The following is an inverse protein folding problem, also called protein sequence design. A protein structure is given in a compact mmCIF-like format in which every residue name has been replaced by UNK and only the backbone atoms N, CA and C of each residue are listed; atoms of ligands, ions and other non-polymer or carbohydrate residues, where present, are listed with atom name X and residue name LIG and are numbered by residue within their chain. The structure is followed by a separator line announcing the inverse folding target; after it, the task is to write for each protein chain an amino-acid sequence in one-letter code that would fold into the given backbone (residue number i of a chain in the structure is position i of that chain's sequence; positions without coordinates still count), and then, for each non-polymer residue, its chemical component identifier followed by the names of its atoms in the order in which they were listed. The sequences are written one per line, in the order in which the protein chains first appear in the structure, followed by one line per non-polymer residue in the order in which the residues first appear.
data_IF_297201175048
#
_entry.id   IF_297201175048
#
_cell.length_a   1.000
_cell.length_b   1.000
_cell.length_c   1.000
_cell.angle_alpha   90.00
_cell.angle_beta   90.00
_cell.angle_gamma   90.00
#
_symmetry.space_group_name_H-M   'P 1'
#
loop_
_entity.id
_entity.type
_entity.pdbx_description
1 polymer ?
#
# COMPACT_ATOMS: atom_id res chain seq x y z
N UNK A 1 51.49 -4.90 24.42
CA UNK A 1 51.14 -5.68 25.49
C UNK A 1 50.65 -4.14 26.27
N UNK A 2 48.93 -4.69 27.07
CA UNK A 2 48.52 -4.21 27.92
C UNK A 2 46.80 -4.90 27.98
N UNK A 3 46.70 -5.74 28.83
CA UNK A 3 45.69 -6.01 28.89
C UNK A 3 44.97 -5.56 30.17
N UNK A 4 43.92 -5.02 29.94
CA UNK A 4 42.76 -4.99 30.80
C UNK A 4 41.83 -5.59 31.49
N UNK A 5 41.35 -6.49 32.72
CA UNK A 5 40.33 -7.11 32.87
C UNK A 5 39.72 -6.47 33.79
N UNK A 6 38.35 -6.52 33.45
CA UNK A 6 37.12 -7.17 34.20
C UNK A 6 36.73 -5.92 35.87
N UNK A 7 35.78 -6.00 36.17
CA UNK A 7 35.29 -6.94 36.18
C UNK A 7 33.10 -7.06 35.96
N UNK A 8 32.88 -8.09 36.28
CA UNK A 8 31.53 -8.44 36.78
C UNK A 8 30.79 -7.73 37.80
N UNK A 9 29.37 -7.34 37.51
CA UNK A 9 28.91 -6.79 38.97
C UNK A 9 27.40 -7.40 38.70
N UNK A 10 27.28 -8.52 39.73
CA UNK A 10 25.59 -9.47 39.19
C UNK A 10 24.89 -8.28 40.67
N UNK A 11 23.44 -8.08 40.25
CA UNK A 11 22.65 -7.87 41.10
C UNK A 11 21.47 -8.65 41.01
N UNK A 12 21.34 -9.54 41.53
CA UNK A 12 20.03 -10.43 41.97
C UNK A 12 19.17 -9.35 43.02
N UNK A 13 17.89 -9.21 42.77
CA UNK A 13 17.23 -8.85 43.34
C UNK A 13 15.53 -9.43 43.30
N UNK A 14 15.08 -10.18 44.27
CA UNK A 14 13.93 -10.81 44.61
C UNK A 14 12.85 -10.04 45.33
N UNK A 15 11.69 -10.94 44.29
CA UNK A 15 10.44 -11.42 44.85
C UNK A 15 9.65 -10.17 45.54
N UNK A 16 8.31 -10.09 45.41
CA UNK A 16 7.16 -9.65 45.33
C UNK A 16 5.54 -10.06 45.50
N UNK A 17 5.76 -11.16 46.31
CA UNK A 17 4.01 -11.93 46.09
C UNK A 17 3.48 -10.56 47.13
N UNK A 18 1.92 -10.30 46.38
CA UNK A 18 1.05 -9.53 47.22
C UNK A 18 -0.25 -10.28 47.28
N UNK A 19 -0.55 -10.38 48.17
CA UNK A 19 -1.74 -11.85 48.45
C UNK A 19 -3.08 -10.77 47.88
N UNK A 20 -4.44 -11.69 47.26
CA UNK A 20 -5.39 -11.02 46.95
C UNK A 20 -6.59 -10.88 48.43
N UNK A 21 -6.73 -9.27 47.82
CA UNK A 21 -8.33 -9.26 48.68
C UNK A 21 -9.53 -9.38 48.42
N UNK A 22 -9.94 -10.44 49.10
CA UNK A 22 -11.33 -10.75 48.63
C UNK A 22 -12.59 -9.35 49.19
N UNK A 23 -12.81 -9.20 48.10
CA UNK A 23 -14.33 -7.74 48.79
C UNK A 23 -15.16 -8.54 48.47
N UNK A 24 -16.56 -7.75 49.47
CA UNK A 24 -17.64 -8.61 49.57
C UNK A 24 -18.54 -8.30 48.64
N UNK A 25 -19.70 -9.03 48.38
CA UNK A 25 -20.38 -9.23 47.29
C UNK A 25 -21.68 -8.18 47.56
N UNK A 26 -21.46 -6.89 46.63
CA UNK A 26 -22.53 -5.92 46.47
C UNK A 26 -23.77 -6.25 45.65
N UNK A 27 -24.97 -7.06 46.08
CA UNK A 27 -26.13 -6.91 44.96
C UNK A 27 -26.83 -5.66 44.88
N UNK A 28 -26.35 -5.30 43.47
CA UNK A 28 -27.10 -4.17 42.95
C UNK A 28 -28.21 -4.82 42.16
N UNK A 29 -29.73 -4.24 42.59
CA UNK A 29 -30.63 -4.05 42.07
C UNK A 29 -30.60 -4.08 40.06
N UNK A 30 -30.77 -5.04 39.36
CA UNK A 30 -30.87 -5.09 38.19
C UNK A 30 -31.89 -4.67 37.70
N UNK A 31 -31.51 -3.29 36.48
CA UNK A 31 -32.47 -2.33 35.95
C UNK A 31 -33.37 -3.07 35.16
N UNK A 32 -34.39 -2.74 35.00
CA UNK A 32 -35.58 -3.32 33.78
C UNK A 32 -34.92 -3.31 32.54
N UNK A 33 -35.10 -4.43 31.88
CA UNK A 33 -34.44 -4.57 30.14
C UNK A 33 -35.08 -3.46 29.43
N UNK A 34 -34.39 -1.71 29.43
CA UNK A 34 -34.74 -0.96 28.36
C UNK A 34 -34.87 -1.80 26.61
N UNK A 35 -35.78 -2.11 26.31
CA UNK A 35 -36.01 -2.55 24.61
C UNK A 35 -35.57 -1.57 24.07
N UNK A 36 -34.18 -1.45 23.81
CA UNK A 36 -33.83 -0.45 22.42
C UNK A 36 -33.96 -1.78 21.51
N UNK A 37 -35.28 -1.20 20.67
CA UNK A 37 -34.96 -1.65 19.30
C UNK A 37 -33.67 -1.59 18.46
N UNK A 38 -33.16 -2.03 18.10
CA UNK A 38 -32.07 -1.66 16.95
C UNK A 38 -32.85 -1.66 15.90
N UNK A 39 -32.48 -0.20 15.02
CA UNK A 39 -32.84 -0.37 14.20
C UNK A 39 -32.71 -1.48 12.95
N UNK A 40 -34.24 -2.01 12.33
CA UNK A 40 -33.81 -3.03 11.66
C UNK A 40 -33.01 -2.39 10.55
N UNK A 41 -31.77 -3.15 10.37
CA UNK A 41 -31.22 -3.20 8.71
C UNK A 41 -31.93 -2.74 7.71
N UNK A 42 -32.04 -1.54 7.31
CA UNK A 42 -33.02 -1.81 5.60
C UNK A 42 -32.24 -2.71 4.39
N UNK A 43 -32.39 -3.79 4.56
CA UNK A 43 -32.48 -4.33 3.55
C UNK A 43 -32.65 -3.59 2.28
N UNK A 44 -32.49 -2.33 1.64
CA UNK A 44 -33.22 -1.57 0.31
C UNK A 44 -31.78 -2.19 -0.37
N UNK A 45 -32.23 -3.19 -1.85
CA UNK A 45 -31.32 -3.20 -2.28
C UNK A 45 -31.00 -2.23 -3.33
N UNK A 46 -31.90 -0.94 -3.39
CA UNK A 46 -31.50 0.63 -4.13
C UNK A 46 -30.43 1.16 -3.58
N UNK A 47 -29.92 1.09 -2.21
CA UNK A 47 -29.02 1.84 -1.37
C UNK A 47 -27.58 1.01 -1.77
N UNK A 48 -27.59 -0.15 -2.15
CA UNK A 48 -26.45 -1.14 -2.30
C UNK A 48 -25.48 0.00 -3.17
N UNK A 49 -25.80 0.46 -4.62
CA UNK A 49 -24.74 1.23 -5.52
C UNK A 49 -24.26 1.86 -5.19
N UNK A 50 -25.11 2.85 -3.98
CA UNK A 50 -24.77 4.03 -3.55
C UNK A 50 -23.77 3.75 -2.45
N UNK A 51 -23.83 2.98 -1.34
CA UNK A 51 -23.04 2.24 -0.08
C UNK A 51 -21.71 1.86 -0.63
N UNK A 52 -21.62 0.91 -1.96
CA UNK A 52 -20.87 0.24 -2.43
C UNK A 52 -20.66 0.79 -4.01
N UNK A 53 -20.51 1.83 -4.54
CA UNK A 53 -19.93 2.39 -5.47
C UNK A 53 -19.26 0.97 -6.11
N UNK A 54 -19.82 0.82 -7.29
CA UNK A 54 -18.78 -0.58 -8.50
C UNK A 54 -17.51 0.20 -8.42
N UNK A 55 -16.45 -0.33 -7.57
CA UNK A 55 -14.87 -0.74 -7.75
C UNK A 55 -14.69 -0.48 -9.07
N UNK A 56 -13.90 0.55 -10.20
CA UNK A 56 -14.09 -0.12 -11.65
C UNK A 56 -12.35 -1.29 -11.77
N UNK A 57 -13.14 -2.41 -12.33
CA UNK A 57 -12.22 -3.73 -12.27
C UNK A 57 -11.52 -3.28 -13.50
N UNK A 58 -9.92 -3.17 -12.83
CA UNK A 58 -8.50 -3.27 -13.58
C UNK A 58 -7.62 -4.07 -13.35
N UNK A 59 -8.29 -5.27 -13.15
CA UNK A 59 -7.46 -6.53 -12.96
C UNK A 59 -7.03 -6.98 -14.72
N UNK A 60 -7.49 -6.91 -15.80
CA UNK A 60 -7.50 -6.99 -17.13
C UNK A 60 -5.99 -6.01 -17.60
N UNK A 61 -5.72 -5.19 -16.84
CA UNK A 61 -4.95 -3.79 -17.17
C UNK A 61 -3.77 -4.63 -15.92
N UNK A 62 -3.25 -5.31 -15.04
CA UNK A 62 -2.58 -5.93 -14.11
C UNK A 62 -1.27 -6.20 -14.64
N UNK A 63 -0.17 -6.04 -14.98
CA UNK A 63 0.71 -6.28 -15.46
C UNK A 63 2.17 -6.82 -14.06
N UNK A 64 2.39 -8.19 -14.44
CA UNK A 64 3.45 -8.99 -13.59
C UNK A 64 4.76 -9.13 -14.10
N UNK A 65 5.93 -8.79 -13.22
CA UNK A 65 6.98 -9.31 -13.44
C UNK A 65 8.00 -9.36 -12.07
N UNK A 66 8.24 -10.98 -12.60
CA UNK A 66 9.20 -11.84 -11.60
C UNK A 66 11.12 -12.18 -11.83
N UNK A 67 11.41 -10.82 -12.47
CA UNK A 67 12.82 -10.80 -12.15
C UNK A 67 13.15 -10.48 -11.25
N UNK A 68 14.24 -11.22 -10.97
CA UNK A 68 15.34 -11.31 -9.85
C UNK A 68 14.43 -12.14 -8.33
N UNK A 69 14.60 -11.50 -7.21
CA UNK A 69 14.10 -12.00 -6.15
C UNK A 69 13.02 -11.25 -5.40
N UNK A 70 12.27 -10.14 -6.26
CA UNK A 70 10.78 -9.41 -6.02
C UNK A 70 9.98 -9.83 -7.38
N UNK A 71 8.95 -9.84 -6.73
CA UNK A 71 7.63 -9.84 -7.54
C UNK A 71 7.21 -8.34 -7.77
N UNK A 72 6.67 -7.86 -8.91
CA UNK A 72 6.07 -6.92 -9.09
C UNK A 72 4.21 -7.03 -9.44
N UNK A 73 3.43 -6.67 -9.34
CA UNK A 73 2.52 -6.68 -9.81
C UNK A 73 1.46 -4.97 -9.68
N UNK A 74 1.89 -4.54 -11.19
CA UNK A 74 1.33 -3.15 -11.39
C UNK A 74 -0.36 -3.19 -12.17
N UNK A 75 -0.97 -2.09 -11.32
CA UNK A 75 -2.32 -2.26 -11.81
C UNK A 75 -2.60 -0.35 -12.44
N UNK A 76 -3.07 -0.02 -13.24
CA UNK A 76 -3.24 1.45 -13.51
C UNK A 76 -5.05 1.61 -13.15
N UNK A 77 -4.89 2.89 -12.58
CA UNK A 77 -6.54 2.87 -11.62
C UNK A 77 -7.19 3.71 -12.66
N UNK A 78 -6.56 4.70 -13.32
CA UNK A 78 -7.68 5.94 -14.04
C UNK A 78 -7.05 5.85 -15.38
N UNK A 79 -6.65 5.62 -15.91
CA UNK A 79 -5.90 5.54 -17.86
C UNK A 79 -7.18 6.03 -18.68
N UNK A 80 -8.58 5.31 -18.25
CA UNK A 80 -9.72 5.88 -18.97
C UNK A 80 -10.18 6.96 -18.65
N UNK A 81 -9.84 7.38 -16.94
CA UNK A 81 -10.51 8.62 -16.51
C UNK A 81 -9.46 9.92 -16.79
N UNK A 82 -9.76 10.70 -17.59
CA UNK A 82 -9.44 12.49 -17.00
C UNK A 82 -8.97 12.71 -16.03
N UNK A 83 -8.01 12.70 -15.51
CA UNK A 83 -7.02 12.91 -14.48
C UNK A 83 -5.70 14.29 -14.45
N UNK A 84 -5.97 14.56 -13.49
CA UNK A 84 -4.57 15.51 -13.13
C UNK A 84 -3.75 14.75 -13.18
N UNK A 85 -3.78 13.55 -12.33
CA UNK A 85 -2.78 12.58 -12.00
C UNK A 85 -2.62 11.24 -12.58
N UNK A 86 -1.76 10.46 -13.02
CA UNK A 86 -2.45 8.97 -13.23
C UNK A 86 -1.72 8.04 -12.43
N UNK A 87 -2.45 7.28 -11.91
CA UNK A 87 -2.39 6.74 -10.08
C UNK A 87 -1.85 5.08 -10.94
N UNK A 88 -0.91 4.61 -10.22
CA UNK A 88 -0.59 2.69 -10.72
C UNK A 88 -0.43 2.13 -9.27
N UNK A 89 -1.93 1.35 -8.72
CA UNK A 89 -1.11 0.59 -7.64
C UNK A 89 0.07 -0.38 -7.86
N UNK A 90 0.72 -0.83 -7.07
CA UNK A 90 1.52 -1.24 -6.96
C UNK A 90 2.19 -2.22 -5.49
N UNK A 91 2.57 -3.58 -6.10
CA UNK A 91 2.40 -4.54 -4.89
C UNK A 91 3.90 -5.37 -5.16
N UNK A 92 4.52 -5.10 -4.07
CA UNK A 92 5.59 -5.82 -4.19
C UNK A 92 6.13 -6.92 -3.17
N UNK A 93 6.32 -8.20 -3.43
CA UNK A 93 6.35 -9.14 -2.67
C UNK A 93 8.22 -10.03 -3.01
N UNK A 94 8.70 -10.28 -1.83
CA UNK A 94 9.64 -11.03 -1.99
C UNK A 94 9.90 -11.90 -0.64
N UNK A 95 11.08 -12.78 -0.62
CA UNK A 95 11.07 -13.44 0.58
C UNK A 95 13.00 -13.09 1.28
N UNK A 96 13.32 -12.28 0.37
CA UNK A 96 14.90 -12.14 0.66
C UNK A 96 15.59 -10.64 0.85
N UNK A 97 14.96 -9.34 0.07
CA UNK A 97 15.49 -8.29 -0.29
C UNK A 97 14.43 -7.47 0.99
N UNK A 98 14.56 -6.34 1.18
CA UNK A 98 14.37 -5.42 2.01
C UNK A 98 13.99 -4.07 0.62
N UNK A 99 12.23 -3.80 0.80
CA UNK A 99 11.51 -2.94 0.33
C UNK A 99 11.66 -1.58 0.61
N UNK A 100 12.60 -1.09 0.80
CA UNK A 100 12.45 0.50 1.75
C UNK A 100 12.59 1.21 0.28
N UNK A 101 12.72 0.92 -1.00
CA UNK A 101 13.19 2.28 -1.92
C UNK A 101 12.02 2.88 -2.05
N UNK A 102 12.14 4.09 -2.37
CA UNK A 102 11.88 5.01 -3.05
C UNK A 102 11.34 5.09 -4.41
N UNK A 103 10.30 4.28 -5.04
CA UNK A 103 9.69 4.15 -6.24
C UNK A 103 9.56 5.45 -7.22
N UNK A 104 9.51 6.45 -6.75
CA UNK A 104 8.97 7.50 -7.27
C UNK A 104 10.45 8.34 -7.83
N UNK A 105 11.55 7.70 -6.98
CA UNK A 105 12.64 8.22 -7.40
C UNK A 105 13.49 7.37 -9.04
N UNK A 106 12.60 6.35 -8.81
CA UNK A 106 13.42 5.22 -9.63
C UNK A 106 12.05 4.57 -11.05
N UNK A 107 10.68 5.53 -11.11
CA UNK A 107 10.04 4.85 -12.55
C UNK A 107 9.88 6.45 -13.19
N UNK A 108 9.69 5.66 -14.17
CA UNK A 108 9.79 6.78 -15.56
C UNK A 108 8.36 6.23 -16.27
N UNK A 109 7.71 6.74 -16.78
CA UNK A 109 6.70 6.82 -17.82
C UNK A 109 6.84 7.48 -19.42
N UNK A 110 6.77 6.61 -20.07
CA UNK A 110 7.00 6.71 -21.31
C UNK A 110 5.44 6.50 -22.32
N UNK A 111 5.25 7.54 -23.94
CA UNK A 111 4.39 6.87 -24.44
C UNK A 111 4.77 6.98 -25.72
N UNK A 112 4.44 6.25 -26.43
CA UNK A 112 4.53 5.66 -28.23
C UNK A 112 4.71 7.37 -28.51
N UNK A 113 4.01 8.15 -28.07
CA UNK A 113 4.22 9.76 -28.92
C UNK A 113 5.39 10.23 -28.73
N UNK A 114 6.78 9.68 -27.65
CA UNK A 114 7.55 10.86 -27.04
C UNK A 114 7.69 11.11 -26.02
N UNK A 115 6.64 10.96 -24.83
CA UNK A 115 6.32 11.73 -23.97
C UNK A 115 7.25 10.79 -22.70
N UNK A 116 8.16 11.68 -21.96
CA UNK A 116 8.75 10.88 -20.46
C UNK A 116 8.71 11.67 -19.54
N UNK A 117 7.94 10.96 -18.27
CA UNK A 117 7.92 11.52 -17.14
C UNK A 117 8.42 10.80 -16.10
N UNK A 118 9.20 11.63 -15.31
CA UNK A 118 9.20 10.66 -13.80
C UNK A 118 7.91 10.78 -13.01
N UNK A 119 7.96 9.88 -11.85
CA UNK A 119 7.07 9.51 -11.10
C UNK A 119 7.39 11.16 -10.07
N UNK A 120 6.16 11.27 -9.54
CA UNK A 120 6.49 12.20 -8.54
C UNK A 120 6.08 12.06 -6.93
N UNK A 121 5.59 10.91 -6.83
CA UNK A 121 5.20 9.91 -5.31
C UNK A 121 5.02 8.81 -5.40
N UNK A 122 5.40 7.92 -4.41
CA UNK A 122 5.10 6.97 -4.21
C UNK A 122 5.10 6.34 -2.48
N UNK A 123 3.32 6.26 -2.54
CA UNK A 123 2.77 6.69 -1.21
C UNK A 123 2.46 5.06 -0.80
N UNK A 124 3.96 4.49 -0.03
CA UNK A 124 3.70 3.20 0.41
C UNK A 124 4.36 3.57 2.03
N UNK A 125 4.35 2.30 3.09
CA UNK A 125 5.25 2.46 3.87
C UNK A 125 6.13 1.54 3.67
N UNK A 126 7.40 2.65 4.06
CA UNK A 126 9.28 1.30 3.59
C UNK A 126 9.13 0.15 4.10
N UNK A 127 10.04 -0.99 3.84
CA UNK A 127 10.21 -1.44 4.51
C UNK A 127 9.71 -3.03 4.34
N UNK A 128 9.83 -4.42 5.09
CA UNK A 128 9.32 -5.64 4.71
C UNK A 128 9.35 -6.32 3.61
N UNK A 129 9.11 -7.27 3.17
CA UNK A 129 9.00 -7.88 2.35
C UNK A 129 7.69 -8.44 1.88
N UNK A 130 6.75 -7.70 2.11
CA UNK A 130 5.43 -7.33 1.22
C UNK A 130 5.03 -5.51 1.49
N UNK A 131 5.05 -4.71 0.53
CA UNK A 131 5.00 -3.47 0.16
C UNK A 131 3.96 -2.93 -0.57
N UNK A 132 3.04 -2.40 -0.89
CA UNK A 132 2.15 -1.67 -1.57
C UNK A 132 1.98 -0.51 -1.27
N UNK A 133 1.16 0.13 -2.62
CA UNK A 133 1.33 1.46 -2.54
C UNK A 133 0.79 2.48 -3.60
N UNK A 134 0.49 3.59 -3.89
CA UNK A 134 0.20 3.75 -5.20
C UNK A 134 1.71 5.15 -5.46
N UNK A 135 1.49 4.48 -6.66
CA UNK A 135 2.78 5.03 -7.70
C UNK A 135 2.19 6.52 -8.55
N UNK A 136 2.42 7.48 -8.27
CA UNK A 136 2.04 8.54 -9.02
C UNK A 136 2.54 8.93 -9.94
N UNK A 137 2.28 9.66 -11.35
CA UNK A 137 2.76 10.55 -12.23
C UNK A 137 1.91 11.88 -12.52
N UNK A 138 2.71 12.95 -13.19
CA UNK A 138 1.52 13.78 -14.22
C UNK A 138 0.68 13.81 -15.19
N UNK A 139 -0.33 13.82 -14.94
CA UNK A 139 -1.21 13.45 -16.43
C UNK A 139 -1.26 14.14 -17.13
N UNK A 140 -0.57 15.40 -17.07
CA UNK A 140 -0.76 16.92 -17.92
C UNK A 140 0.97 17.28 -18.21
N UNK A 141 0.96 17.85 -18.92
CA UNK A 141 2.29 18.44 -19.49
C UNK A 141 1.67 19.93 -19.96
N UNK A 142 1.97 21.07 -20.09
CA UNK A 142 1.72 22.71 -20.40
C UNK A 142 0.38 22.52 -20.73
N UNK A 143 -0.48 21.70 -19.58
CA UNK A 143 -2.01 21.70 -19.46
C UNK A 143 -2.91 20.81 -20.67
N UNK A 144 -1.98 19.90 -21.69
CA UNK A 144 -2.30 19.03 -22.25
C UNK A 144 -2.15 17.95 -21.47
N UNK A 145 -3.17 16.68 -21.82
CA UNK A 145 -2.95 15.51 -21.86
C UNK A 145 -2.09 14.89 -21.92
N UNK A 146 -1.26 13.78 -21.44
CA UNK A 146 0.18 13.27 -21.80
C UNK A 146 -0.32 12.20 -22.68
N UNK A 147 -1.39 11.91 -22.04
CA UNK A 147 -2.37 10.39 -23.24
C UNK A 147 -2.84 11.12 -24.27
N UNK A 148 -2.86 11.88 -25.14
CA UNK A 148 -3.70 12.58 -25.93
C UNK A 148 -2.99 11.82 -26.93
N UNK A 149 -3.24 11.09 -28.21
CA UNK A 149 -3.09 10.47 -29.14
C UNK A 149 -2.54 9.06 -28.63
N UNK A 150 -1.91 8.93 -27.67
CA UNK A 150 -1.55 8.12 -27.14
C UNK A 150 -2.27 6.40 -27.27
N UNK A 151 -1.43 5.44 -27.51
CA UNK A 151 -1.72 4.08 -28.28
C UNK A 151 -0.95 3.26 -27.55
N UNK A 152 0.53 3.43 -26.54
CA UNK A 152 0.85 2.60 -26.15
C UNK A 152 1.84 3.37 -24.73
N UNK A 153 1.95 2.73 -23.67
CA UNK A 153 2.46 3.70 -22.61
C UNK A 153 3.14 2.38 -22.06
N UNK A 154 4.22 3.14 -21.71
CA UNK A 154 5.69 2.32 -20.94
C UNK A 154 5.87 2.61 -19.68
N UNK A 155 5.46 1.78 -18.20
CA UNK A 155 6.21 2.06 -17.05
C UNK A 155 7.65 1.47 -17.26
N UNK A 156 8.86 2.35 -16.76
CA UNK A 156 10.27 1.17 -16.48
C UNK A 156 10.23 1.62 -15.36
N UNK A 157 11.17 0.80 -14.72
CA UNK A 157 11.60 0.68 -13.30
C UNK A 157 12.74 0.28 -13.08
N UNK A 158 13.74 0.90 -12.47
CA UNK A 158 15.38 0.92 -12.52
C UNK A 158 15.94 0.44 -11.23
N UNK A 159 16.81 -0.34 -11.39
CA UNK A 159 17.69 -0.87 -10.23
C UNK A 159 16.75 -1.15 -8.98
N UNK A 160 15.97 -1.72 -9.24
CA UNK A 160 15.10 -2.41 -8.25
C UNK A 160 15.45 -3.92 -8.29
N UNK A 161 16.36 -4.57 -7.68
CA UNK A 161 16.68 -5.99 -7.77
C UNK A 161 16.85 -6.51 -9.25
N UNK A 162 16.62 -5.79 -10.46
CA UNK A 162 16.77 -5.94 -11.84
C UNK A 162 17.34 -4.54 -12.19
N UNK A 163 17.51 -4.75 -13.63
CA UNK A 163 18.63 -3.33 -13.66
C UNK A 163 17.48 -2.30 -14.55
N UNK A 164 16.20 -3.15 -15.10
CA UNK A 164 15.17 -2.60 -16.00
C UNK A 164 14.29 -3.89 -15.57
N UNK A 165 12.49 -3.21 -15.20
CA UNK A 165 11.08 -3.52 -15.60
C UNK A 165 10.28 -2.81 -16.46
N UNK A 166 10.16 -2.96 -17.34
CA UNK A 166 9.14 -2.87 -18.31
C UNK A 166 7.63 -3.37 -17.86
N UNK A 167 6.78 -2.76 -18.10
CA UNK A 167 5.09 -2.91 -17.82
C UNK A 167 4.63 -2.00 -19.16
N UNK A 168 3.87 -2.70 -19.84
CA UNK A 168 3.16 -1.95 -21.30
C UNK A 168 1.78 -1.80 -20.91
N UNK A 169 1.14 -1.29 -21.80
CA UNK A 169 -0.42 -1.01 -21.91
C UNK A 169 -0.90 -0.93 -23.31
N UNK A 170 -1.56 -1.11 -23.96
CA UNK A 170 -2.25 -0.61 -24.95
C UNK A 170 -3.41 -0.17 -24.89
N UNK A 171 -3.51 1.44 -25.02
CA UNK A 171 -4.64 2.41 -24.53
C UNK A 171 -5.93 2.09 -26.29
N UNK A 172 -5.40 1.23 -26.44
CA UNK A 172 -6.52 0.87 -27.73
C UNK A 172 -6.84 -0.17 -28.43
#
# INVERSE_FOLDING_TARGET
MRRFLLPLLSTLILIGCSPAVLTPDQTTPSPAPVSNAAPTPTDDPALLPTLFPKEVDNSELTRMDEQGAIVFEITPLNLGTPADMLEFDVALNTHSVDLSMDLAALSTLSTDTGFTIQAINWDAIPGGHHVSGTLIFPATNDGKSILEGVSKLTLTIVNVDAASRVFEWNLK
#
